data_IF_059686021639
#
_entry.id   IF_059686021639
#
_cell.length_a   1.000
_cell.length_b   1.000
_cell.length_c   1.000
_cell.angle_alpha   90.00
_cell.angle_beta   90.00
_cell.angle_gamma   90.00
#
_symmetry.space_group_name_H-M   'P 1'
#
loop_
_entity.id
_entity.type
_entity.pdbx_description
1 polymer ?
#
# COMPACT_ATOMS: atom_id res chain seq x y z
N UNK A 1 18.27 23.28 -13.67
CA UNK A 1 19.47 22.86 -14.25
C UNK A 1 19.17 22.77 -15.78
N UNK A 2 17.72 22.15 -15.91
CA UNK A 2 17.26 21.89 -17.30
C UNK A 2 17.86 23.33 -18.38
N UNK A 3 17.39 24.31 -18.18
CA UNK A 3 17.63 25.19 -19.06
C UNK A 3 19.17 25.82 -18.79
N UNK A 4 20.24 25.13 -18.13
CA UNK A 4 21.47 25.98 -17.22
C UNK A 4 22.58 24.88 -18.50
N UNK A 5 21.54 23.87 -18.71
CA UNK A 5 22.02 22.70 -19.59
C UNK A 5 21.76 23.46 -20.84
N UNK A 6 20.96 23.42 -21.48
CA UNK A 6 20.35 24.29 -22.90
C UNK A 6 21.16 25.83 -23.09
N UNK A 7 21.24 26.34 -21.99
CA UNK A 7 21.97 27.27 -22.07
C UNK A 7 23.25 27.45 -22.50
N UNK A 8 24.19 26.25 -22.51
CA UNK A 8 25.16 26.18 -21.92
C UNK A 8 25.65 25.19 -23.36
N UNK A 9 24.79 24.38 -24.25
CA UNK A 9 25.05 23.80 -25.23
C UNK A 9 24.74 25.46 -26.18
N UNK A 10 23.87 25.87 -25.78
CA UNK A 10 23.58 27.01 -26.90
C UNK A 10 25.14 27.79 -27.14
N UNK A 11 26.07 27.99 -26.31
CA UNK A 11 27.02 28.55 -25.71
C UNK A 11 28.16 28.48 -26.36
N UNK A 12 28.42 27.07 -26.33
CA UNK A 12 29.18 25.73 -26.79
C UNK A 12 29.02 25.88 -28.39
N UNK A 13 28.19 26.54 -28.83
CA UNK A 13 27.88 26.30 -30.41
C UNK A 13 27.58 27.71 -31.16
N UNK A 14 27.58 28.84 -30.13
CA UNK A 14 28.06 30.37 -30.49
C UNK A 14 26.17 30.69 -30.86
N UNK A 15 24.88 30.18 -30.74
CA UNK A 15 23.58 30.23 -30.47
C UNK A 15 22.87 31.44 -29.47
N UNK A 16 22.62 32.17 -29.88
CA UNK A 16 22.04 32.97 -28.74
C UNK A 16 20.62 32.81 -28.48
N UNK A 17 20.10 32.30 -27.34
CA UNK A 17 18.43 31.59 -27.05
C UNK A 17 17.60 32.86 -27.66
N UNK A 18 17.77 33.94 -27.95
CA UNK A 18 16.46 34.72 -27.94
C UNK A 18 16.60 34.78 -29.80
N UNK A 19 17.52 34.37 -30.29
CA UNK A 19 17.15 34.32 -31.93
C UNK A 19 17.43 32.89 -32.26
N UNK A 20 17.44 32.14 -31.87
CA UNK A 20 17.30 30.49 -32.04
C UNK A 20 16.14 30.53 -32.97
N UNK A 21 17.12 29.42 -34.22
CA UNK A 21 15.71 28.87 -35.11
C UNK A 21 15.26 27.63 -34.80
N UNK A 22 14.04 26.94 -35.04
CA UNK A 22 13.65 25.92 -35.00
C UNK A 22 14.52 24.62 -34.90
N UNK A 23 15.40 24.83 -36.54
CA UNK A 23 16.26 23.53 -36.79
C UNK A 23 17.22 23.82 -35.87
N UNK A 24 17.77 24.50 -35.08
CA UNK A 24 18.59 24.07 -34.00
C UNK A 24 18.30 24.04 -32.82
N UNK A 25 17.16 23.74 -32.42
CA UNK A 25 16.40 23.11 -31.47
C UNK A 25 16.23 21.94 -31.94
N UNK A 26 16.21 21.66 -33.00
CA UNK A 26 16.33 19.81 -33.55
C UNK A 26 17.63 19.32 -33.13
N UNK A 27 18.45 20.65 -33.10
CA UNK A 27 19.95 19.95 -33.79
C UNK A 27 20.34 19.46 -31.72
N UNK A 28 19.96 20.61 -30.88
CA UNK A 28 19.75 20.07 -29.22
C UNK A 28 18.72 18.60 -29.18
N UNK A 29 17.81 18.27 -29.91
CA UNK A 29 16.69 17.47 -29.35
C UNK A 29 18.02 16.11 -29.92
N UNK A 30 18.52 16.47 -30.48
CA UNK A 30 19.36 14.93 -31.44
C UNK A 30 20.80 15.12 -30.47
N UNK A 31 21.58 15.99 -30.15
CA UNK A 31 22.55 15.98 -28.94
C UNK A 31 21.74 15.14 -27.96
N UNK A 32 20.50 15.72 -27.26
CA UNK A 32 20.11 15.40 -26.35
C UNK A 32 19.93 13.76 -25.79
N UNK A 33 19.39 13.02 -27.54
CA UNK A 33 19.17 11.70 -27.72
C UNK A 33 20.40 11.02 -28.05
N UNK A 34 21.62 11.54 -28.08
CA UNK A 34 22.94 11.03 -27.65
C UNK A 34 23.22 10.86 -26.73
N UNK A 35 23.03 11.49 -25.94
CA UNK A 35 23.78 11.62 -24.24
C UNK A 35 22.94 11.04 -23.31
N UNK A 36 21.20 10.98 -23.39
CA UNK A 36 20.63 10.49 -22.72
C UNK A 36 19.67 9.80 -22.87
N UNK A 37 18.98 9.19 -22.03
CA UNK A 37 17.57 8.06 -22.24
C UNK A 37 15.81 9.31 -22.36
N UNK A 38 15.51 8.39 -23.31
CA UNK A 38 14.36 9.61 -23.81
C UNK A 38 13.63 9.79 -23.05
N UNK A 39 13.19 9.31 -21.87
CA UNK A 39 12.56 10.49 -20.65
C UNK A 39 13.06 11.25 -19.93
N UNK A 40 14.54 11.60 -20.20
CA UNK A 40 15.52 12.73 -19.89
C UNK A 40 15.00 13.86 -21.20
N UNK A 41 15.25 12.89 -22.24
CA UNK A 41 15.08 14.13 -23.55
C UNK A 41 14.09 14.54 -23.26
N UNK A 42 13.12 13.99 -23.39
CA UNK A 42 11.21 14.74 -23.30
C UNK A 42 11.28 15.29 -21.81
N UNK A 43 11.65 15.40 -21.21
CA UNK A 43 11.66 16.44 -19.67
C UNK A 43 12.54 17.63 -20.48
N UNK A 44 13.91 18.00 -20.71
CA UNK A 44 14.35 19.00 -21.08
C UNK A 44 13.69 19.62 -22.33
N UNK A 45 13.23 18.92 -23.11
CA UNK A 45 12.42 19.39 -24.46
C UNK A 45 11.27 20.05 -24.00
N UNK A 46 10.66 19.16 -22.79
CA UNK A 46 9.37 20.21 -22.18
C UNK A 46 9.44 21.29 -21.43
N UNK A 47 10.61 21.49 -20.85
CA UNK A 47 10.80 22.32 -20.12
C UNK A 47 11.57 23.58 -20.90
N UNK A 48 12.80 23.81 -22.47
CA UNK A 48 13.10 23.99 -23.24
C UNK A 48 11.45 24.86 -24.16
N UNK A 49 10.65 24.08 -24.41
CA UNK A 49 9.14 24.81 -24.95
C UNK A 49 8.56 26.01 -23.90
N UNK A 50 8.45 25.06 -22.38
CA UNK A 50 8.37 25.72 -21.69
C UNK A 50 8.81 27.56 -21.39
N UNK A 51 9.97 27.26 -21.50
CA UNK A 51 10.87 28.76 -21.58
C UNK A 51 10.40 29.18 -22.69
N UNK A 52 9.96 29.15 -24.26
CA UNK A 52 10.16 29.91 -24.68
C UNK A 52 8.64 30.38 -25.20
N UNK A 53 7.61 29.50 -24.67
CA UNK A 53 6.08 30.02 -24.43
C UNK A 53 5.79 31.00 -23.28
N UNK A 54 7.18 30.92 -22.51
CA UNK A 54 7.00 32.15 -21.27
C UNK A 54 7.57 33.10 -21.99
N UNK A 55 8.70 33.00 -22.84
CA UNK A 55 9.05 34.12 -23.72
C UNK A 55 8.09 34.93 -24.81
N UNK A 56 7.33 34.23 -25.15
CA UNK A 56 6.08 34.46 -25.93
C UNK A 56 5.09 35.41 -25.46
N UNK A 57 4.65 34.56 -23.98
CA UNK A 57 3.51 34.86 -23.12
C UNK A 57 3.76 36.40 -22.74
N UNK A 58 5.29 36.72 -22.98
CA UNK A 58 5.93 38.04 -22.47
C UNK A 58 6.19 39.33 -23.21
N UNK A 59 5.66 38.16 -24.40
CA UNK A 59 6.04 39.73 -25.54
C UNK A 59 6.95 39.51 -26.50
N UNK A 60 8.63 39.42 -25.94
CA UNK A 60 10.02 38.66 -25.68
C UNK A 60 10.08 38.44 -27.22
N UNK A 61 9.18 37.12 -27.07
CA UNK A 61 9.34 36.84 -29.02
C UNK A 61 7.73 36.48 -29.72
N UNK A 62 7.62 36.64 -30.83
CA UNK A 62 6.40 36.91 -31.54
C UNK A 62 6.04 34.90 -31.77
N UNK A 63 7.22 34.15 -32.07
CA UNK A 63 6.39 33.19 -32.14
C UNK A 63 7.81 32.11 -31.26
N UNK A 64 7.33 30.74 -30.61
CA UNK A 64 7.97 30.10 -30.08
C UNK A 64 9.04 29.03 -31.52
N UNK A 65 10.23 28.75 -31.03
CA UNK A 65 10.89 28.59 -31.77
C UNK A 65 10.49 27.16 -31.77
N UNK A 66 10.64 26.38 -30.21
CA UNK A 66 10.11 25.18 -29.88
C UNK A 66 8.88 24.78 -30.31
N UNK A 67 7.65 25.17 -31.13
CA UNK A 67 6.44 25.27 -31.04
C UNK A 67 6.27 23.69 -31.65
N UNK A 68 6.78 23.24 -32.52
CA UNK A 68 6.80 21.90 -33.49
C UNK A 68 7.40 20.76 -32.43
N UNK A 69 8.33 20.94 -32.06
CA UNK A 69 9.24 20.05 -31.25
C UNK A 69 7.64 19.16 -30.09
N UNK A 70 7.59 17.61 -30.10
CA UNK A 70 6.73 17.19 -29.67
C UNK A 70 8.00 16.01 -28.78
N UNK A 71 7.85 16.46 -27.36
CA UNK A 71 8.79 15.49 -26.76
C UNK A 71 8.25 14.52 -26.85
N UNK A 72 9.18 13.07 -27.29
CA UNK A 72 8.44 12.14 -27.21
C UNK A 72 7.65 11.75 -26.07
N UNK A 73 6.83 11.04 -25.36
CA UNK A 73 6.18 9.97 -24.58
C UNK A 73 7.22 9.24 -24.41
N UNK A 74 7.83 8.10 -23.90
CA UNK A 74 8.76 7.14 -23.36
C UNK A 74 7.58 6.13 -23.40
N UNK A 75 7.68 4.93 -24.02
CA UNK A 75 7.36 3.84 -23.79
C UNK A 75 7.72 3.55 -22.52
N UNK A 76 6.94 3.63 -21.38
CA UNK A 76 7.29 3.22 -20.22
C UNK A 76 7.56 1.48 -20.23
N UNK A 77 9.06 1.45 -19.85
CA UNK A 77 9.64 0.30 -19.44
C UNK A 77 8.92 -0.50 -18.18
N UNK A 78 8.30 -1.77 -18.01
CA UNK A 78 7.45 -2.08 -17.02
C UNK A 78 8.56 -1.72 -15.61
N UNK A 79 7.97 -1.08 -14.62
CA UNK A 79 9.29 -1.20 -13.98
C UNK A 79 9.42 -2.31 -13.06
N UNK A 80 10.52 -2.57 -12.78
CA UNK A 80 10.62 -3.59 -11.61
C UNK A 80 10.21 -3.61 -10.40
N UNK A 81 9.18 -4.03 -9.70
CA UNK A 81 9.10 -3.86 -7.91
C UNK A 81 9.19 -4.99 -7.45
N UNK A 82 9.36 -5.19 -6.50
CA UNK A 82 9.34 -6.37 -5.47
C UNK A 82 8.11 -6.95 -5.43
N UNK A 83 7.62 -8.23 -5.96
CA UNK A 83 6.31 -9.43 -5.17
C UNK A 83 6.50 -9.50 -3.96
N UNK A 84 5.41 -10.37 -3.77
CA UNK A 84 4.55 -10.26 -2.19
C UNK A 84 6.03 -10.96 -2.06
N UNK A 85 6.63 -12.26 -2.39
CA UNK A 85 7.56 -13.12 -1.77
C UNK A 85 9.06 -12.46 -1.71
N UNK A 86 9.47 -11.60 -2.79
CA UNK A 86 10.64 -10.65 -2.73
C UNK A 86 10.35 -9.63 -1.52
N UNK A 87 9.67 -9.29 -1.33
CA UNK A 87 8.94 -8.18 0.04
C UNK A 87 9.18 -9.23 1.03
N UNK A 88 8.66 -10.22 1.34
CA UNK A 88 8.66 -10.85 2.20
C UNK A 88 10.41 -11.31 3.04
N UNK A 89 11.04 -11.79 2.03
CA UNK A 89 12.05 -12.03 1.67
C UNK A 89 13.52 -10.74 2.04
N UNK A 90 12.77 -9.79 1.54
CA UNK A 90 13.69 -8.60 1.93
C UNK A 90 13.56 -7.83 3.28
N UNK A 91 11.83 -8.27 4.07
CA UNK A 91 11.91 -8.47 5.66
C UNK A 91 13.05 -9.22 5.85
N UNK A 92 12.65 -10.15 5.86
CA UNK A 92 13.09 -11.54 6.72
C UNK A 92 15.07 -11.12 7.05
N UNK A 93 15.72 -10.93 5.29
CA UNK A 93 17.04 -10.56 5.50
C UNK A 93 17.53 -8.77 6.24
N UNK A 94 16.36 -8.25 6.25
CA UNK A 94 16.91 -7.55 7.29
C UNK A 94 17.43 -7.26 8.68
N UNK A 95 19.02 -6.60 8.68
CA UNK A 95 19.55 -7.15 9.88
C UNK A 95 19.36 -5.96 11.01
N UNK A 96 18.42 -4.96 11.15
CA UNK A 96 17.99 -3.93 12.22
C UNK A 96 16.84 -3.66 11.83
N UNK A 97 16.11 -2.95 12.73
CA UNK A 97 14.93 -2.10 12.58
C UNK A 97 14.50 -1.11 12.04
N UNK A 98 15.75 -0.38 11.65
CA UNK A 98 15.88 0.58 10.84
C UNK A 98 15.92 0.27 9.37
N UNK A 99 16.57 -1.06 9.11
CA UNK A 99 16.29 -1.52 7.52
C UNK A 99 14.90 -1.70 7.68
N UNK A 100 14.03 -2.83 8.73
CA UNK A 100 12.67 -3.01 8.43
C UNK A 100 11.38 -2.17 8.17
N UNK A 101 11.88 -1.11 9.06
CA UNK A 101 11.02 0.12 8.45
C UNK A 101 11.37 1.08 7.44
N UNK A 102 12.53 0.52 6.41
CA UNK A 102 12.69 0.89 5.07
C UNK A 102 11.90 0.12 4.01
N UNK A 103 11.96 -1.11 4.73
CA UNK A 103 11.03 -1.71 3.50
C UNK A 103 9.32 -1.84 3.79
N UNK A 104 9.25 -2.04 5.36
CA UNK A 104 7.85 -1.94 5.77
C UNK A 104 7.20 -0.20 5.24
N UNK A 105 7.94 0.71 5.49
CA UNK A 105 6.91 1.69 5.33
C UNK A 105 6.99 1.98 3.89
N UNK A 106 7.94 2.16 3.22
CA UNK A 106 8.19 2.20 1.48
C UNK A 106 7.38 0.62 0.89
N UNK A 107 7.49 -0.31 1.32
CA UNK A 107 6.95 -1.25 0.56
C UNK A 107 5.92 -1.78 0.84
N UNK A 108 5.51 -1.70 1.80
CA UNK A 108 3.85 -2.39 2.54
C UNK A 108 2.76 -0.73 2.77
N UNK A 109 3.62 0.04 3.18
CA UNK A 109 2.21 1.75 3.29
C UNK A 109 2.59 2.07 2.10
N UNK A 110 3.27 2.16 0.82
CA UNK A 110 3.80 2.80 -0.54
C UNK A 110 4.23 4.53 0.25
N UNK A 111 5.23 4.53 1.22
CA UNK A 111 5.74 6.62 1.42
C UNK A 111 6.64 6.20 0.37
N UNK A 112 6.59 7.51 -0.02
CA UNK A 112 7.66 8.42 -0.89
C UNK A 112 8.90 8.66 0.52
N UNK A 113 10.16 8.85 -0.70
CA UNK A 113 11.79 8.50 -0.15
C UNK A 113 11.40 10.09 1.12
N UNK A 114 11.06 11.06 0.61
CA UNK A 114 11.26 12.09 1.49
C UNK A 114 10.16 11.78 2.73
N UNK A 115 8.91 11.41 2.76
CA UNK A 115 7.90 10.99 3.57
C UNK A 115 8.39 9.98 4.90
N UNK A 116 9.33 9.21 4.21
CA UNK A 116 10.38 8.27 5.05
C UNK A 116 10.93 9.04 6.07
N UNK A 117 11.81 9.85 5.14
CA UNK A 117 12.84 10.45 6.08
C UNK A 117 12.64 11.96 6.74
N UNK A 118 11.51 12.16 6.45
CA UNK A 118 11.01 12.88 7.38
C UNK A 118 9.98 12.96 8.48
N UNK A 119 9.44 11.68 8.78
CA UNK A 119 9.14 10.91 9.68
C UNK A 119 9.72 11.21 10.91
N UNK A 120 8.91 11.36 11.83
CA UNK A 120 9.40 11.32 12.93
C UNK A 120 8.53 10.80 14.21
N UNK A 121 9.74 10.21 15.54
CA UNK A 121 8.87 10.09 16.56
C UNK A 121 7.85 10.28 16.90
N UNK A 122 7.49 11.41 17.08
CA UNK A 122 6.09 12.09 17.23
C UNK A 122 4.82 11.76 16.54
N UNK A 123 5.13 11.76 15.37
CA UNK A 123 4.31 11.22 13.97
C UNK A 123 3.79 10.18 14.60
N UNK A 124 3.94 9.32 15.60
CA UNK A 124 3.18 7.75 15.46
C UNK A 124 2.05 7.98 16.71
N UNK A 125 0.93 7.51 16.23
CA UNK A 125 -0.08 7.65 16.98
C UNK A 125 -1.06 6.31 17.14
N UNK A 126 -2.48 5.89 17.67
CA UNK A 126 -3.07 5.00 17.82
C UNK A 126 -4.17 5.68 17.50
N UNK A 127 -5.22 4.67 17.07
CA UNK A 127 -7.15 4.45 16.53
C UNK A 127 -7.59 3.21 17.09
N UNK A 128 -8.50 2.92 17.08
CA UNK A 128 -9.17 1.42 17.18
C UNK A 128 -8.20 0.46 17.61
N UNK A 129 -6.98 0.86 18.58
CA UNK A 129 -5.99 -0.55 18.55
C UNK A 129 -4.94 -1.25 16.97
N UNK A 130 -4.88 -0.12 16.36
CA UNK A 130 -4.32 0.22 15.12
C UNK A 130 -2.70 0.85 15.27
N UNK A 131 -1.86 0.84 15.28
CA UNK A 131 -1.08 1.84 15.24
C UNK A 131 -0.64 2.67 14.20
N UNK A 132 -1.01 4.13 14.28
CA UNK A 132 -0.84 4.48 12.53
C UNK A 132 0.87 5.37 12.60
N UNK A 133 1.17 5.88 11.27
CA UNK A 133 2.37 6.69 11.26
C UNK A 133 1.46 7.79 10.91
N UNK A 134 1.80 9.51 11.26
CA UNK A 134 0.93 10.71 10.78
C UNK A 134 1.95 10.95 9.38
N UNK A 135 1.13 11.93 8.54
CA UNK A 135 2.46 12.09 7.66
C UNK A 135 1.73 13.24 7.61
N UNK A 136 2.25 14.58 8.00
CA UNK A 136 1.94 15.96 7.76
C UNK A 136 1.93 16.41 6.83
N UNK A 137 3.12 16.30 5.62
CA UNK A 137 2.98 16.58 4.15
C UNK A 137 1.68 16.22 3.59
N UNK A 138 0.97 15.03 3.78
CA UNK A 138 -0.13 14.70 3.24
C UNK A 138 -1.47 15.51 3.46
N UNK A 139 -1.70 16.03 4.56
CA UNK A 139 -2.52 17.22 5.07
C UNK A 139 -3.13 18.18 4.11
N UNK A 140 -1.82 18.97 3.74
CA UNK A 140 -1.77 19.83 2.65
C UNK A 140 -2.27 19.40 1.30
N UNK A 141 -2.59 18.00 0.62
CA UNK A 141 -3.05 17.34 -0.02
C UNK A 141 -4.60 17.10 -0.52
N UNK A 142 -5.51 16.92 0.91
CA UNK A 142 -6.58 16.33 0.85
C UNK A 142 -6.27 14.90 0.62
N UNK A 143 -5.43 14.28 0.87
CA UNK A 143 -4.95 12.73 0.92
C UNK A 143 -4.98 12.27 2.53
N UNK A 144 -5.27 11.23 3.02
CA UNK A 144 -4.63 10.65 4.10
C UNK A 144 -3.86 11.12 4.88
N UNK A 145 -3.70 11.92 5.80
CA UNK A 145 -2.45 12.15 6.35
C UNK A 145 -1.53 11.13 7.40
N UNK A 146 -2.07 9.93 7.24
CA UNK A 146 -1.59 9.07 7.87
C UNK A 146 -1.25 7.64 7.03
N UNK A 147 -0.88 6.58 7.54
CA UNK A 147 -1.16 5.47 7.47
C UNK A 147 -1.16 3.91 8.66
N UNK A 148 -2.17 3.93 8.44
CA UNK A 148 -1.83 2.37 9.36
C UNK A 148 -0.96 1.23 9.01
N UNK A 149 -0.60 0.77 10.17
CA UNK A 149 1.14 0.05 10.42
C UNK A 149 0.34 -1.76 10.59
N UNK A 150 0.82 -2.23 10.02
CA UNK A 150 0.38 -3.95 10.47
C UNK A 150 1.35 -4.40 11.52
N UNK A 151 0.97 -5.24 12.55
CA UNK A 151 1.09 -5.74 13.65
C UNK A 151 3.09 -5.86 13.62
N UNK A 152 3.24 -6.56 12.42
CA UNK A 152 4.89 -6.88 12.57
C UNK A 152 5.80 -5.29 12.66
N UNK A 153 4.95 -4.52 12.02
CA UNK A 153 5.82 -3.40 11.58
C UNK A 153 5.55 -2.13 12.86
N UNK A 154 4.72 -2.30 13.31
CA UNK A 154 3.48 -1.58 14.36
C UNK A 154 5.17 -1.58 15.25
N UNK A 155 5.13 -3.25 16.06
CA UNK A 155 6.18 -3.58 16.63
C UNK A 155 7.65 -3.17 16.19
N UNK A 156 7.95 -3.01 14.90
CA UNK A 156 9.66 -1.93 14.72
C UNK A 156 9.38 -1.01 14.58
N UNK A 157 8.70 -0.23 14.80
CA UNK A 157 8.05 0.97 14.89
C UNK A 157 8.39 1.96 16.13
N UNK A 158 7.52 0.80 17.16
CA UNK A 158 7.54 1.20 18.43
C UNK A 158 8.39 1.04 19.48
N UNK A 159 9.71 0.03 18.68
CA UNK A 159 10.89 -0.30 19.19
C UNK A 159 12.12 0.98 18.74
N UNK A 160 11.82 1.11 17.74
CA UNK A 160 12.81 2.50 17.04
C UNK A 160 12.41 3.54 17.70
N UNK A 161 10.93 4.23 18.01
CA UNK A 161 10.48 5.19 18.74
C UNK A 161 11.02 5.08 20.56
N UNK A 162 11.19 3.68 20.85
CA UNK A 162 11.49 3.76 22.28
C UNK A 162 12.97 4.03 22.12
N UNK A 163 14.01 3.63 21.75
CA UNK A 163 14.93 3.53 21.85
C UNK A 163 15.58 5.38 21.33
N UNK A 164 14.79 5.55 20.38
CA UNK A 164 14.88 7.47 20.18
C UNK A 164 14.72 8.13 20.91
N UNK A 165 13.71 7.92 21.48
CA UNK A 165 12.95 9.27 22.39
C UNK A 165 12.21 10.12 21.87
N UNK A 166 12.96 11.03 20.78
CA UNK A 166 12.59 12.04 19.99
C UNK A 166 13.26 11.92 18.61
N UNK A 167 13.31 12.71 17.77
CA UNK A 167 13.23 13.03 16.53
C UNK A 167 12.98 11.96 15.15
N UNK A 168 14.18 12.29 14.27
CA UNK A 168 14.00 11.20 13.26
C UNK A 168 13.35 9.91 13.32
N UNK A 169 12.60 9.32 13.18
CA UNK A 169 11.96 7.59 12.84
C UNK A 169 13.21 6.58 12.78
N UNK A 170 13.64 6.76 11.57
CA UNK A 170 14.31 6.34 10.92
C UNK A 170 16.35 6.67 10.41
N UNK A 171 17.01 5.99 11.08
CA UNK A 171 18.49 6.99 11.19
C UNK A 171 18.90 5.66 10.45
N UNK A 172 20.52 6.63 9.73
CA UNK A 172 21.43 5.97 9.37
C UNK A 172 22.54 4.89 10.09
N UNK A 173 23.08 4.25 10.13
CA UNK A 173 24.14 3.09 10.99
C UNK A 173 24.98 4.21 11.29
N UNK A 174 24.78 5.41 11.14
CA UNK A 174 25.73 6.34 12.43
C UNK A 174 24.91 7.42 12.60
N UNK A 175 23.62 6.98 12.92
CA UNK A 175 22.99 7.17 13.81
C UNK A 175 22.27 9.34 13.42
N UNK A 176 22.25 9.25 12.15
CA UNK A 176 22.27 10.84 11.09
C UNK A 176 21.11 9.99 10.65
N UNK A 177 20.03 11.80 10.24
CA UNK A 177 19.20 11.27 9.48
C UNK A 177 19.39 11.08 7.87
N UNK A 178 18.82 10.20 7.62
CA UNK A 178 18.80 9.47 6.48
C UNK A 178 18.85 10.61 4.78
N UNK A 179 19.90 10.95 4.18
CA UNK A 179 19.72 11.50 3.19
C UNK A 179 19.59 10.72 1.81
N UNK A 180 19.32 11.37 0.63
CA UNK A 180 18.65 10.41 -0.26
C UNK A 180 20.04 9.39 -0.95
N UNK A 181 21.03 9.78 -0.71
CA UNK A 181 21.99 8.80 -1.19
C UNK A 181 22.61 7.42 -0.18
N UNK A 182 22.12 8.13 1.68
CA UNK A 182 22.41 6.81 1.96
C UNK A 182 21.07 5.84 2.29
N UNK A 183 20.03 6.27 2.30
CA UNK A 183 18.76 5.63 1.97
C UNK A 183 18.78 4.75 0.73
N UNK A 184 19.34 5.47 -0.43
CA UNK A 184 19.66 4.48 -1.73
C UNK A 184 20.38 3.93 -1.36
N UNK A 185 21.69 3.47 -1.04
CA UNK A 185 22.63 2.62 -0.60
C UNK A 185 22.22 1.85 0.53
N UNK A 186 21.23 1.86 1.73
CA UNK A 186 20.86 0.62 2.49
C UNK A 186 19.85 -0.03 1.77
N UNK A 187 18.69 0.66 1.07
CA UNK A 187 18.10 0.32 -0.05
C UNK A 187 18.49 -1.25 -0.90
N UNK A 188 19.81 -0.90 -1.33
CA UNK A 188 20.68 -1.63 -2.44
C UNK A 188 21.26 -2.86 -1.50
N UNK A 189 21.85 -2.44 -0.37
CA UNK A 189 22.43 -3.45 0.78
C UNK A 189 21.33 -4.35 0.36
N UNK A 190 20.09 -4.05 1.00
CA UNK A 190 18.92 -5.03 0.97
C UNK A 190 18.36 -5.79 0.18
N UNK A 191 18.22 -5.56 -0.93
CA UNK A 191 17.70 -5.69 -2.40
C UNK A 191 19.13 -6.75 -2.18
N UNK A 192 20.41 -6.76 -2.27
CA UNK A 192 21.83 -7.36 -2.47
C UNK A 192 21.28 -8.97 -1.76
N UNK A 193 21.31 -8.60 -0.62
CA UNK A 193 21.24 -10.00 0.61
C UNK A 193 20.02 -10.65 0.49
N UNK A 194 18.82 -9.86 -0.11
CA UNK A 194 17.06 -11.12 -0.69
C UNK A 194 17.79 -11.51 -2.24
N UNK A 195 19.06 -11.58 -2.88
CA UNK A 195 19.13 -12.27 -3.62
C UNK A 195 18.61 -11.49 -4.95
N UNK A 196 18.11 -10.13 -5.42
CA UNK A 196 17.40 -9.49 -5.81
C UNK A 196 18.00 -9.86 -7.44
N UNK A 197 17.38 -9.85 -8.27
CA UNK A 197 18.59 -9.62 -10.00
C UNK A 197 18.96 -8.13 -10.43
N UNK A 198 18.11 -7.14 -9.63
CA UNK A 198 18.31 -5.86 -9.79
C UNK A 198 18.81 -4.74 -8.57
N UNK A 199 19.30 -3.74 -8.62
CA UNK A 199 19.50 -3.06 -7.90
C UNK A 199 18.11 -2.52 -7.20
N UNK A 200 17.95 -2.46 -6.11
CA UNK A 200 16.68 -1.85 -5.04
C UNK A 200 16.89 -1.11 -5.09
N UNK A 201 15.98 0.03 -5.74
CA UNK A 201 15.61 1.62 -5.10
C UNK A 201 14.89 1.83 -4.20
N UNK A 202 14.75 2.99 -3.26
CA UNK A 202 13.50 3.23 -2.77
C UNK A 202 12.48 3.47 -3.62
N UNK A 203 12.31 3.38 -5.25
CA UNK A 203 11.17 3.94 -5.63
C UNK A 203 10.52 2.58 -6.04
N UNK A 204 11.25 1.30 -5.86
CA UNK A 204 10.88 -0.20 -5.96
C UNK A 204 9.77 -0.31 -5.21
N UNK A 205 10.57 -0.08 -3.93
CA UNK A 205 9.75 -0.20 -2.73
C UNK A 205 8.27 0.33 -2.50
N UNK A 206 8.03 1.67 -2.84
CA UNK A 206 7.24 2.51 -2.86
C UNK A 206 5.97 2.09 -4.19
N UNK A 207 7.00 1.55 -5.27
CA UNK A 207 5.62 0.98 -6.17
C UNK A 207 4.78 -0.38 -5.54
N UNK A 208 5.63 -1.22 -4.52
CA UNK A 208 4.98 -1.80 -4.72
C UNK A 208 3.61 -2.18 -4.24
N UNK A 209 3.06 -1.41 -3.02
CA UNK A 209 2.06 -1.45 -2.74
C UNK A 209 0.83 -1.13 -3.70
N UNK A 210 1.49 -0.40 -5.13
CA UNK A 210 0.47 0.06 -5.86
C UNK A 210 0.54 -1.10 -7.50
N UNK A 211 1.31 -1.86 -6.83
CA UNK A 211 1.14 -2.71 -8.18
C UNK A 211 0.69 -4.31 -7.57
N UNK A 212 0.79 -4.36 -6.05
CA UNK A 212 0.88 -6.01 -6.01
C UNK A 212 -0.99 -5.17 -5.66
N UNK A 213 -1.11 -4.42 -4.88
CA UNK A 213 -2.57 -4.01 -4.92
C UNK A 213 -3.81 -4.09 -5.66
N UNK A 214 -3.34 -3.45 -7.43
CA UNK A 214 -3.64 -3.68 -8.51
C UNK A 214 -3.89 -5.26 -8.84
N UNK A 215 -3.20 -5.86 -8.62
CA UNK A 215 -2.99 -7.23 -9.37
C UNK A 215 -3.36 -8.10 -8.10
N UNK A 216 -3.73 -7.74 -6.98
CA UNK A 216 -4.25 -8.56 -5.88
C UNK A 216 -6.10 -7.76 -5.99
N UNK A 217 -6.28 -7.17 -6.88
CA UNK A 217 -7.68 -6.81 -6.75
C UNK A 217 -8.58 -5.41 -5.35
N UNK A 218 -6.94 -5.21 -4.76
CA UNK A 218 -8.07 -4.25 -4.06
C UNK A 218 -8.02 -3.21 -4.66
N UNK A 219 -9.30 -1.62 -3.82
CA UNK A 219 -9.92 -0.67 -4.19
C UNK A 219 -8.85 0.23 -4.60
N UNK A 220 -9.29 0.24 -6.26
CA UNK A 220 -8.20 1.31 -6.83
C UNK A 220 -8.52 3.21 -5.91
N UNK A 221 -9.28 3.80 -5.80
CA UNK A 221 -9.58 4.54 -4.53
C UNK A 221 -8.92 4.16 -3.44
N UNK A 222 -8.57 3.19 -2.93
CA UNK A 222 -8.03 3.23 -1.60
C UNK A 222 -6.62 3.02 -2.15
N UNK A 223 -5.72 2.41 -2.92
CA UNK A 223 -4.60 2.11 -2.99
C UNK A 223 -3.94 3.84 -3.52
N UNK A 224 -4.67 4.58 -4.37
CA UNK A 224 -4.73 6.09 -4.95
C UNK A 224 -4.61 6.94 -3.18
N UNK A 225 -5.72 6.83 -2.65
CA UNK A 225 -5.92 7.89 -1.35
C UNK A 225 -4.96 7.11 -0.41
N UNK A 226 -3.92 6.17 -0.35
CA UNK A 226 -3.33 5.83 0.30
C UNK A 226 -1.96 5.78 0.45
N UNK A 227 -1.28 6.06 -1.32
CA UNK A 227 -0.21 6.46 -1.55
C UNK A 227 -0.07 7.73 -2.38
N UNK A 228 -1.15 8.77 -2.47
CA UNK A 228 -1.14 9.92 -2.41
C UNK A 228 -0.55 10.49 -3.52
N UNK A 229 -0.94 9.85 -4.68
CA UNK A 229 -0.71 10.40 -6.00
C UNK A 229 -1.10 11.05 -6.69
N UNK A 230 -0.64 11.60 -7.62
CA UNK A 230 -1.00 13.51 -8.19
C UNK A 230 -1.93 13.69 -9.20
N UNK A 231 -2.29 12.13 -9.64
CA UNK A 231 -3.51 12.07 -10.71
C UNK A 231 -4.97 11.79 -9.92
N UNK A 232 -4.45 11.52 -8.41
CA UNK A 232 -5.42 11.88 -7.62
C UNK A 232 -6.66 12.99 -7.34
N UNK A 233 -5.61 14.11 -7.49
CA UNK A 233 -5.73 15.43 -7.25
C UNK A 233 -7.16 15.82 -8.78
N UNK A 234 -7.29 15.37 -9.47
CA UNK A 234 -8.32 15.53 -10.27
C UNK A 234 -9.71 14.47 -9.48
N UNK A 235 -9.82 13.37 -9.25
CA UNK A 235 -10.43 12.57 -8.41
C UNK A 235 -10.99 13.03 -6.94
N UNK A 236 -9.96 13.63 -6.45
CA UNK A 236 -9.69 14.06 -4.94
C UNK A 236 -10.67 13.70 -4.12
N UNK A 237 -11.82 14.48 -4.71
CA UNK A 237 -13.02 14.89 -3.95
C UNK A 237 -14.38 13.94 -3.81
N UNK A 238 -13.96 12.77 -5.41
CA UNK A 238 -14.55 11.68 -5.09
C UNK A 238 -13.86 10.71 -4.23
N UNK A 239 -12.63 10.25 -4.13
CA UNK A 239 -12.09 9.55 -3.58
C UNK A 239 -11.74 9.57 -2.21
N UNK A 240 -11.68 10.98 -1.56
CA UNK A 240 -11.81 11.43 -0.32
C UNK A 240 -13.06 11.25 0.13
N UNK A 241 -14.62 11.17 -0.75
CA UNK A 241 -15.97 10.95 -0.23
C UNK A 241 -16.05 9.04 0.35
N UNK A 242 -15.04 8.24 -0.66
CA UNK A 242 -15.19 6.87 -0.50
C UNK A 242 -14.77 6.64 0.77
N UNK A 243 -16.37 5.41 0.95
CA UNK A 243 -16.34 4.78 2.46
C UNK A 243 -15.41 3.93 2.61
N UNK A 244 -14.33 3.86 3.37
CA UNK A 244 -13.57 3.24 3.67
C UNK A 244 -13.35 2.48 5.26
N UNK A 245 -12.60 1.42 5.24
CA UNK A 245 -12.73 0.93 6.80
C UNK A 245 -11.55 0.95 7.06
N UNK A 246 -10.47 1.13 8.56
CA UNK A 246 -9.08 0.98 8.89
C UNK A 246 -8.96 -0.34 8.66
N UNK A 247 -9.39 -1.51 8.46
CA UNK A 247 -9.43 -2.56 7.49
C UNK A 247 -9.41 -3.00 6.27
N UNK A 248 -9.97 -2.59 5.78
CA UNK A 248 -9.71 -2.20 3.88
C UNK A 248 -8.44 -1.07 3.72
N UNK A 249 -8.14 -0.66 4.45
CA UNK A 249 -6.78 0.42 3.91
C UNK A 249 -5.36 -1.01 3.28
N UNK A 250 -5.36 -0.38 2.01
CA UNK A 250 -4.07 -1.28 1.33
C UNK A 250 -2.84 -1.71 1.97
N UNK A 251 -1.99 -0.91 3.40
CA UNK A 251 -1.12 -1.05 3.55
C UNK A 251 -1.67 -1.96 4.70
N UNK A 252 -2.83 -2.35 5.11
CA UNK A 252 -2.78 -3.28 6.23
C UNK A 252 -2.94 -4.55 5.48
N UNK A 253 -3.44 -5.09 4.35
CA UNK A 253 -3.86 -5.98 3.55
C UNK A 253 -2.94 -6.50 3.09
N UNK A 254 -1.92 -5.63 2.42
CA UNK A 254 -0.64 -6.11 1.76
C UNK A 254 0.31 -6.56 3.28
N UNK A 255 0.25 -5.65 4.62
CA UNK A 255 1.27 -6.53 5.38
C UNK A 255 0.61 -7.73 6.40
N UNK A 256 -0.81 -8.19 5.90
CA UNK A 256 -1.34 -9.50 6.02
C UNK A 256 -0.25 -10.53 5.39
N UNK A 257 -0.69 -10.12 3.43
CA UNK A 257 -0.14 -11.00 2.81
C UNK A 257 1.05 -11.20 3.17
N UNK A 258 1.80 -10.02 3.40
CA UNK A 258 3.23 -10.63 2.91
C UNK A 258 4.65 -10.87 4.04
N UNK A 259 3.62 -10.61 5.27
CA UNK A 259 3.97 -10.65 6.79
C UNK A 259 3.72 -11.41 7.50
N UNK A 260 2.03 -12.37 6.99
CA UNK A 260 1.32 -13.48 7.94
C UNK A 260 0.72 -12.27 9.15
N UNK A 261 0.68 -11.16 9.19
CA UNK A 261 0.19 -10.31 10.37
C UNK A 261 -1.55 -10.53 10.45
N UNK A 262 -2.28 -11.26 11.18
CA UNK A 262 -3.62 -11.85 11.29
C UNK A 262 -3.62 -13.02 10.98
N UNK A 263 -4.68 -13.59 11.39
CA UNK A 263 -5.17 -15.21 10.57
C UNK A 263 -5.57 -14.91 9.62
N UNK A 264 -5.38 -16.03 9.01
CA UNK A 264 -6.39 -16.38 7.81
C UNK A 264 -7.43 -16.51 7.58
N UNK A 265 -7.87 -16.80 9.00
CA UNK A 265 -9.92 -16.06 8.91
C UNK A 265 -10.03 -15.20 9.10
N UNK A 266 -9.38 -14.17 9.84
CA UNK A 266 -9.51 -13.05 9.64
C UNK A 266 -9.22 -11.76 8.84
N UNK A 267 -8.22 -12.82 7.45
CA UNK A 267 -8.26 -12.26 5.87
C UNK A 267 -9.92 -12.51 5.22
N UNK A 268 -9.98 -13.92 5.52
CA UNK A 268 -11.48 -14.57 4.70
C UNK A 268 -12.26 -13.55 4.89
N UNK A 269 -12.87 -13.04 6.14
CA UNK A 269 -13.40 -12.37 7.15
C UNK A 269 -13.94 -10.72 6.24
N UNK A 270 -12.31 -10.20 5.78
CA UNK A 270 -12.83 -8.90 5.09
C UNK A 270 -13.63 -9.38 3.71
N UNK A 271 -13.35 -10.44 2.85
CA UNK A 271 -14.10 -10.66 1.94
C UNK A 271 -15.71 -10.76 2.15
N UNK A 272 -15.67 -11.22 3.42
CA UNK A 272 -17.50 -11.15 3.28
C UNK A 272 -17.41 -9.56 3.52
N UNK A 273 -17.10 -8.75 4.34
CA UNK A 273 -17.31 -7.01 4.45
C UNK A 273 -17.53 -6.39 3.04
N UNK A 274 -16.37 -7.29 1.61
CA UNK A 274 -16.21 -6.51 0.60
C UNK A 274 -17.68 -6.74 -0.31
N UNK A 275 -18.23 -7.98 0.13
CA UNK A 275 -19.71 -8.39 -0.29
C UNK A 275 -20.49 -8.30 0.22
N UNK A 276 -20.50 -7.65 1.31
CA UNK A 276 -21.84 -6.75 2.01
C UNK A 276 -21.72 -5.35 1.55
N UNK A 277 -20.66 -4.51 1.25
CA UNK A 277 -20.83 -3.23 0.74
C UNK A 277 -20.92 -2.47 -0.81
N UNK A 278 -21.24 -4.41 -1.17
CA UNK A 278 -21.47 -3.49 -2.84
C UNK A 278 -22.71 -4.03 -2.76
N UNK A 279 -23.47 -3.21 -3.39
CA UNK A 279 -25.10 -2.35 -3.56
C UNK A 279 -25.24 -3.74 -4.55
N UNK A 280 -24.61 -4.29 -5.53
CA UNK A 280 -24.87 -5.48 -6.40
C UNK A 280 -24.73 -7.11 -5.89
N UNK A 281 -24.70 -7.05 -4.48
CA UNK A 281 -24.47 -8.26 -4.00
C UNK A 281 -25.45 -8.30 -2.69
N UNK A 282 -26.43 -9.19 -2.67
CA UNK A 282 -27.32 -9.64 -2.01
C UNK A 282 -26.75 -10.61 -0.15
N UNK A 283 -26.95 -9.70 0.63
CA UNK A 283 -26.49 -9.68 1.90
C UNK A 283 -26.16 -10.99 2.24
N UNK A 284 -27.09 -11.81 1.82
CA UNK A 284 -27.03 -14.10 1.57
C UNK A 284 -25.33 -13.91 1.69
N UNK A 285 -25.22 -13.48 0.80
CA UNK A 285 -23.66 -14.34 -0.24
C UNK A 285 -22.60 -13.60 1.14
N UNK A 286 -22.90 -12.51 1.82
CA UNK A 286 -21.77 -12.30 2.25
C UNK A 286 -22.09 -13.14 3.60
N UNK A 287 -23.11 -13.85 4.35
CA UNK A 287 -23.38 -14.37 5.75
C UNK A 287 -23.30 -15.42 4.88
N UNK A 288 -23.38 -16.27 4.16
CA UNK A 288 -22.51 -17.47 3.68
C UNK A 288 -21.38 -17.77 3.46
N UNK A 289 -20.76 -16.44 2.73
CA UNK A 289 -18.84 -16.41 3.13
C UNK A 289 -18.39 -16.20 4.87
N UNK A 290 -19.03 -15.81 5.63
CA UNK A 290 -18.87 -15.51 6.61
C UNK A 290 -19.09 -16.94 7.43
N UNK A 291 -19.84 -17.88 7.15
CA UNK A 291 -20.16 -18.83 7.79
C UNK A 291 -19.05 -19.94 7.23
N UNK A 292 -18.64 -19.89 6.14
CA UNK A 292 -17.79 -20.69 5.80
C UNK A 292 -16.49 -20.67 6.00
N UNK A 293 -16.00 -18.68 6.66
CA UNK A 293 -15.09 -18.85 7.23
C UNK A 293 -15.00 -19.28 8.83
N UNK A 294 -16.02 -19.25 9.25
CA UNK A 294 -16.10 -19.27 11.12
C UNK A 294 -16.30 -21.06 10.86
N UNK A 295 -16.84 -21.93 9.90
CA UNK A 295 -16.39 -23.10 9.85
C UNK A 295 -15.01 -23.68 9.35
N UNK A 296 -14.10 -23.44 8.47
CA UNK A 296 -12.72 -23.75 8.55
C UNK A 296 -11.91 -22.89 10.02
N UNK A 297 -12.75 -21.97 10.17
CA UNK A 297 -11.56 -21.68 10.98
C UNK A 297 -11.87 -22.49 12.84
N UNK A 298 -12.84 -22.88 12.97
CA UNK A 298 -13.19 -24.30 14.00
C UNK A 298 -12.40 -25.19 13.70
N UNK A 299 -12.33 -25.76 12.83
CA UNK A 299 -11.92 -27.34 12.28
C UNK A 299 -10.27 -26.97 12.16
N UNK A 300 -9.47 -25.75 11.48
CA UNK A 300 -8.60 -25.32 11.73
C UNK A 300 -7.70 -25.47 13.11
N UNK A 301 -8.37 -24.97 14.06
CA UNK A 301 -8.24 -24.82 15.39
C UNK A 301 -8.43 -26.20 16.29
N UNK A 302 -9.40 -26.94 15.70
CA UNK A 302 -9.22 -28.52 15.96
C UNK A 302 -8.29 -29.21 15.83
N UNK A 303 -7.67 -29.33 14.58
CA UNK A 303 -6.63 -29.92 14.11
C UNK A 303 -5.43 -29.40 14.79
N UNK A 304 -5.39 -28.04 14.96
CA UNK A 304 -4.10 -27.44 15.45
C UNK A 304 -4.04 -28.08 16.58
N UNK A 305 -5.09 -28.02 17.56
CA UNK A 305 -4.75 -29.20 19.10
C UNK A 305 -5.12 -30.52 18.69
N UNK A 306 -5.11 -30.94 17.85
CA UNK A 306 -5.25 -32.92 17.86
C UNK A 306 -6.57 -33.53 17.58
N UNK A 307 -7.54 -32.46 17.96
CA UNK A 307 -8.64 -33.05 18.15
C UNK A 307 -9.59 -33.92 17.07
N UNK A 308 -10.36 -34.73 17.54
CA UNK A 308 -11.08 -35.53 16.32
C UNK A 308 -12.23 -34.65 15.61
N UNK A 309 -12.36 -34.17 14.52
CA UNK A 309 -13.59 -33.51 13.97
C UNK A 309 -14.76 -34.14 14.16
N UNK A 310 -15.81 -33.29 14.46
CA UNK A 310 -17.26 -33.62 13.85
C UNK A 310 -17.38 -34.34 12.41
N UNK A 311 -18.31 -35.81 12.43
CA UNK A 311 -18.98 -35.68 11.28
C UNK A 311 -19.46 -34.98 10.26
N UNK A 312 -20.53 -33.93 11.30
CA UNK A 312 -20.97 -33.11 10.10
C UNK A 312 -20.49 -31.51 10.10
N UNK A 313 -20.37 -30.94 9.20
CA UNK A 313 -19.53 -29.67 9.02
C UNK A 313 -20.22 -28.74 9.75
N UNK A 314 -21.23 -28.61 10.83
CA UNK A 314 -21.97 -28.29 11.56
C UNK A 314 -21.10 -27.05 12.64
N UNK A 315 -21.61 -25.81 12.55
CA UNK A 315 -20.21 -24.67 13.30
C UNK A 315 -21.14 -25.23 15.03
N UNK A 316 -22.58 -25.74 14.89
CA UNK A 316 -22.89 -25.88 16.30
C UNK A 316 -22.00 -27.39 16.62
N UNK A 317 -22.09 -28.42 15.80
CA UNK A 317 -20.99 -29.56 16.11
C UNK A 317 -19.45 -29.08 16.61
N UNK A 318 -18.82 -28.69 15.68
CA UNK A 318 -17.42 -28.09 16.00
C UNK A 318 -17.34 -27.41 17.19
N UNK A 319 -18.77 -26.08 17.88
CA UNK A 319 -18.61 -25.18 18.96
C UNK A 319 -18.70 -26.55 20.41
N UNK A 320 -20.24 -27.33 20.25
CA UNK A 320 -20.31 -28.39 20.86
C UNK A 320 -18.60 -29.27 21.70
N UNK A 321 -17.91 -29.95 20.04
CA UNK A 321 -16.75 -30.37 20.44
C UNK A 321 -15.50 -29.64 21.19
N UNK A 322 -15.48 -28.23 20.77
CA UNK A 322 -14.63 -27.46 21.64
C UNK A 322 -15.01 -27.01 23.04
N UNK A 323 -16.37 -26.50 23.10
CA UNK A 323 -16.66 -26.66 24.46
C UNK A 323 -16.37 -27.87 25.49
N UNK A 324 -16.70 -28.92 25.22
CA UNK A 324 -16.63 -30.25 26.11
C UNK A 324 -15.03 -30.11 26.18
N UNK A 325 -13.76 -29.69 25.66
CA UNK A 325 -12.60 -29.60 25.82
C UNK A 325 -12.03 -28.31 26.45
N UNK A 326 -13.08 -27.45 26.68
CA UNK A 326 -13.20 -26.03 27.47
C UNK A 326 -12.26 -25.23 26.88
N UNK A 327 -12.33 -25.10 25.44
CA UNK A 327 -11.54 -24.21 24.52
C UNK A 327 -12.40 -23.02 24.30
N UNK A 328 -13.59 -23.55 24.21
CA UNK A 328 -14.41 -21.85 24.30
C UNK A 328 -15.46 -22.25 25.09
N UNK A 329 -16.37 -21.01 25.71
CA UNK A 329 -17.32 -21.13 26.89
C UNK A 329 -18.89 -21.20 26.07
N UNK A 330 -19.85 -21.26 27.00
CA UNK A 330 -21.02 -21.18 26.50
C UNK A 330 -21.78 -20.08 26.05
N UNK A 331 -21.39 -19.05 25.91
CA UNK A 331 -21.44 -17.80 24.99
C UNK A 331 -21.04 -17.73 23.73
N UNK A 332 -19.60 -18.87 23.55
CA UNK A 332 -19.21 -18.92 22.19
C UNK A 332 -20.03 -19.64 21.80
N UNK A 333 -20.48 -21.18 22.30
CA UNK A 333 -21.32 -21.78 22.12
C UNK A 333 -22.68 -21.05 21.38
N UNK A 334 -23.20 -20.68 21.89
CA UNK A 334 -24.94 -19.71 21.63
C UNK A 334 -24.19 -19.07 20.24
N UNK A 335 -23.35 -18.15 20.15
CA UNK A 335 -22.90 -17.06 19.37
C UNK A 335 -22.80 -18.13 17.99
N UNK A 336 -22.28 -19.43 18.11
CA UNK A 336 -21.59 -20.33 16.84
C UNK A 336 -23.12 -20.75 16.58
N UNK A 337 -23.91 -21.15 17.61
CA UNK A 337 -25.52 -21.44 16.97
C UNK A 337 -26.37 -20.48 16.23
N UNK A 338 -26.33 -19.16 16.99
CA UNK A 338 -26.92 -18.18 15.77
C UNK A 338 -26.17 -18.17 14.83
N UNK A 339 -25.09 -18.01 14.50
CA UNK A 339 -24.38 -17.54 13.10
C UNK A 339 -24.92 -19.24 12.13
N UNK A 340 -25.03 -20.04 12.52
CA UNK A 340 -25.37 -21.21 11.57
C UNK A 340 -26.67 -21.20 11.21
N UNK A 341 -27.50 -20.26 11.80
CA UNK A 341 -28.99 -20.14 11.51
C UNK A 341 -28.68 -19.52 10.14
N UNK A 342 -27.88 -18.14 10.56
CA UNK A 342 -28.00 -17.43 9.22
C UNK A 342 -27.02 -18.39 8.19
N UNK A 343 -26.47 -19.02 8.29
CA UNK A 343 -25.21 -19.42 7.39
C UNK A 343 -26.01 -20.20 6.83
N UNK A 344 -27.08 -21.14 7.61
CA UNK A 344 -28.02 -21.72 6.53
C UNK A 344 -29.21 -21.25 5.95
N UNK A 345 -29.51 -20.13 6.65
CA UNK A 345 -30.57 -19.39 5.54
C UNK A 345 -30.18 -18.70 4.21
N UNK A 346 -28.80 -18.49 4.64
CA UNK A 346 -27.90 -17.76 3.34
C UNK A 346 -27.82 -18.94 2.14
N UNK A 347 -27.38 -19.76 2.65
CA UNK A 347 -27.35 -21.23 2.02
C UNK A 347 -28.23 -22.19 1.40
N UNK A 348 -29.45 -22.06 1.74
CA UNK A 348 -30.27 -22.74 1.36
C UNK A 348 -31.39 -21.36 0.30
N UNK A 349 -30.92 -20.58 0.23
CA UNK A 349 -31.59 -19.59 -0.57
C UNK A 349 -32.75 -18.99 -0.38
N UNK A 350 -32.95 -18.74 0.74
CA UNK A 350 -34.06 -17.81 2.10
C UNK A 350 -33.22 -17.00 2.37
N UNK A 351 -33.07 -16.31 1.31
CA UNK A 351 -32.60 -14.80 0.81
C UNK A 351 -33.22 -13.77 2.20
N UNK A 352 -34.52 -13.65 2.01
CA UNK A 352 -35.41 -12.71 2.60
C UNK A 352 -35.14 -12.75 4.19
N UNK A 353 -34.63 -13.71 4.69
CA UNK A 353 -34.54 -14.09 6.32
C UNK A 353 -33.25 -13.86 6.40
N UNK A 354 -31.99 -13.10 5.81
CA UNK A 354 -30.83 -12.51 5.95
C UNK A 354 -31.19 -10.79 5.35
N UNK A 355 -30.77 -10.49 6.40
CA UNK A 355 -30.96 -8.74 5.95
C UNK A 355 -29.46 -8.03 6.00
N UNK A 356 -29.22 -6.96 5.84
CA UNK A 356 -27.89 -6.39 5.52
C UNK A 356 -27.71 -6.10 7.39
N UNK A 357 -28.05 -6.03 8.12
CA UNK A 357 -27.66 -5.77 9.87
C UNK A 357 -27.25 -7.05 10.38
N UNK A 358 -28.18 -8.57 9.96
CA UNK A 358 -27.93 -10.05 9.93
C UNK A 358 -26.70 -10.09 9.46
N UNK A 359 -26.27 -10.13 8.15
CA UNK A 359 -24.97 -10.28 7.55
C UNK A 359 -24.14 -9.26 8.65
N UNK A 360 -24.39 -8.31 8.55
CA UNK A 360 -23.06 -7.79 9.71
C UNK A 360 -22.85 -7.80 11.25
N UNK A 361 -23.59 -8.07 11.75
CA UNK A 361 -23.96 -9.17 12.78
C UNK A 361 -23.20 -10.05 13.18
N UNK A 362 -23.26 -11.11 11.80
CA UNK A 362 -22.59 -12.26 11.56
C UNK A 362 -21.03 -11.78 11.48
N UNK A 363 -20.52 -11.21 10.72
CA UNK A 363 -18.93 -10.69 10.06
C UNK A 363 -18.95 -10.30 11.31
N UNK A 364 -19.51 -9.27 12.37
CA UNK A 364 -18.49 -8.11 13.49
C UNK A 364 -18.67 -9.35 14.15
N UNK A 365 -19.37 -10.74 14.50
CA UNK A 365 -19.21 -11.15 15.72
C UNK A 365 -18.30 -12.40 15.54
N UNK A 366 -18.23 -12.69 14.17
CA UNK A 366 -17.12 -14.01 13.88
C UNK A 366 -15.76 -13.36 13.81
N UNK A 367 -15.53 -12.15 13.40
CA UNK A 367 -14.15 -11.04 14.01
C UNK A 367 -14.05 -11.78 15.21
N UNK A 368 -14.52 -11.51 16.92
CA UNK A 368 -14.76 -11.37 18.03
C UNK A 368 -14.50 -12.95 18.21
N UNK A 369 -14.96 -13.64 17.38
CA UNK A 369 -14.85 -15.42 18.20
C UNK A 369 -13.55 -15.40 17.24
N UNK A 370 -13.04 -15.26 16.07
CA UNK A 370 -11.86 -15.73 15.75
C UNK A 370 -10.61 -15.07 16.13
N UNK A 371 -10.89 -13.81 16.91
CA UNK A 371 -9.74 -12.98 17.78
C UNK A 371 -9.76 -14.01 19.75
N UNK A 372 -11.00 -13.86 20.14
CA UNK A 372 -10.77 -14.82 21.03
C UNK A 372 -10.47 -16.04 21.03
N UNK A 373 -10.49 -17.13 20.13
CA UNK A 373 -10.49 -18.10 19.88
C UNK A 373 -9.01 -18.76 18.75
N UNK A 374 -8.01 -17.85 18.89
CA UNK A 374 -6.84 -17.88 17.83
C UNK A 374 -6.08 -19.56 17.72
N UNK A 375 -5.99 -19.63 16.31
CA UNK A 375 -5.77 -20.81 16.08
C UNK A 375 -4.02 -20.92 16.72
N UNK A 376 -2.79 -20.06 16.45
CA UNK A 376 -1.88 -20.06 16.71
C UNK A 376 -2.20 -19.72 18.62
N UNK A 377 -1.25 -20.76 19.76
CA UNK A 377 -1.66 -20.60 20.87
C UNK A 377 -0.51 -19.44 21.18
N UNK A 378 -0.42 -18.16 20.94
CA UNK A 378 -0.20 -17.07 21.42
C UNK A 378 -1.14 -15.73 22.00
#
# INVERSE_FOLDING_TARGET
>A
MALRKYSGWCDSLGYAPLRIEPAEIYEYRVHLERINKPSTVSGQLTIVRAFYRFLVQRGVLTRSPAEDIVPSVPTAAARQYPDTEQLRTLWEVCKRDDERAIVGLLGLCGLKSNELREADVRDISEADGVTLLRLPGRAKSGLRPFVPLCEPLAVVVSRLAEVRGAGALVRSKWDTTFTRHTLLRSTQRIGMRAGLEYALTPQHLTASLRAIGIERGYGYAEIVRSIGEIEARRLTKWVAQHASSMDDHPALRLGRTVLGSGSESAQHLHFADEILRRTDAHPAAAAAHAGAVVERHLRVLMTSRNFALPSSPKLSAYGAALKQRDVIDNRALQLLNRMQDMRNAAAHGRFDEVSGEDARWLINNARLLIGAYPVDGK
#
